data_IF_208195504896
#
_entry.id   IF_208195504896
#
_cell.length_a   1.000
_cell.length_b   1.000
_cell.length_c   1.000
_cell.angle_alpha   90.00
_cell.angle_beta   90.00
_cell.angle_gamma   90.00
#
_symmetry.space_group_name_H-M   'P 1'
#
loop_
_entity.id
_entity.type
_entity.pdbx_description
1 polymer ?
#
# COMPACT_ATOMS: atom_id res chain seq x y z
N UNK A 1 19.76 -33.18 -10.21
CA UNK A 1 18.72 -33.53 -10.40
C UNK A 1 17.99 -32.79 -9.16
N UNK A 2 17.54 -31.48 -9.41
CA UNK A 2 16.46 -30.43 -8.25
C UNK A 2 15.25 -31.25 -8.06
N UNK A 3 14.66 -31.95 -7.48
CA UNK A 3 13.64 -33.09 -6.87
C UNK A 3 12.65 -32.28 -7.08
N UNK A 4 11.54 -33.17 -7.67
CA UNK A 4 10.48 -32.34 -7.13
C UNK A 4 9.91 -32.31 -6.15
N UNK A 5 9.17 -31.25 -5.13
CA UNK A 5 8.90 -30.82 -3.89
C UNK A 5 7.85 -31.26 -3.80
N UNK A 6 7.59 -31.43 -2.82
CA UNK A 6 5.88 -31.83 -2.33
C UNK A 6 5.39 -31.14 -1.08
N UNK A 7 4.69 -30.40 -1.09
CA UNK A 7 3.89 -29.82 0.42
C UNK A 7 2.41 -30.49 0.64
N UNK A 8 1.94 -31.04 1.86
CA UNK A 8 0.76 -31.34 1.78
C UNK A 8 -0.20 -30.53 3.12
N UNK A 9 -1.00 -29.87 3.02
CA UNK A 9 -1.76 -28.87 3.58
C UNK A 9 -3.55 -29.31 3.78
N UNK A 10 -3.35 -29.56 5.14
CA UNK A 10 -5.02 -29.74 5.05
C UNK A 10 -6.11 -28.79 4.29
N UNK A 11 -7.33 -29.15 3.85
CA UNK A 11 -8.26 -28.64 3.22
C UNK A 11 -8.66 -27.53 4.32
N UNK A 12 -8.73 -27.78 5.52
CA UNK A 12 -8.88 -26.83 6.74
C UNK A 12 -8.02 -25.72 7.32
N UNK A 13 -6.50 -25.78 6.66
CA UNK A 13 -5.67 -25.43 7.09
C UNK A 13 -5.09 -24.38 5.92
N UNK A 14 -5.90 -24.17 4.63
CA UNK A 14 -5.56 -23.06 3.80
C UNK A 14 -6.06 -21.38 4.70
N UNK A 15 -5.07 -20.88 3.75
CA UNK A 15 -5.14 -19.27 4.77
C UNK A 15 -6.19 -18.86 4.02
N UNK A 16 -6.84 -17.63 4.80
CA UNK A 16 -7.90 -16.82 4.28
C UNK A 16 -8.58 -16.91 2.83
N UNK A 17 -7.52 -16.89 2.06
CA UNK A 17 -7.98 -16.84 0.16
C UNK A 17 -8.68 -18.05 -0.57
N UNK A 18 -8.42 -18.98 0.26
CA UNK A 18 -8.42 -20.56 0.35
C UNK A 18 -7.77 -20.72 -0.79
N UNK A 19 -6.48 -20.23 -1.16
CA UNK A 19 -5.52 -20.45 -2.21
C UNK A 19 -5.07 -22.04 -2.21
N UNK A 20 -4.76 -22.56 -3.85
CA UNK A 20 -4.26 -23.71 -3.53
C UNK A 20 -2.89 -24.43 -4.62
N UNK A 21 -2.56 -22.65 -5.39
CA UNK A 21 -1.72 -23.21 -5.89
C UNK A 21 -0.18 -23.28 -5.13
N UNK A 22 0.53 -23.96 -5.47
CA UNK A 22 1.89 -24.74 -5.63
C UNK A 22 2.89 -23.83 -5.21
N UNK A 23 2.75 -22.59 -5.54
CA UNK A 23 3.88 -21.70 -5.68
C UNK A 23 3.91 -20.71 -3.99
N UNK A 24 2.14 -20.90 -3.49
CA UNK A 24 2.18 -20.50 -2.27
C UNK A 24 2.57 -20.99 -1.46
N UNK A 25 2.42 -22.32 -1.45
CA UNK A 25 2.80 -23.78 0.06
C UNK A 25 4.20 -24.13 -0.66
N UNK A 26 5.07 -23.45 -1.67
CA UNK A 26 6.64 -24.15 -1.40
C UNK A 26 6.98 -24.31 -0.04
N UNK A 27 8.14 -25.48 0.22
CA UNK A 27 8.57 -25.85 1.77
C UNK A 27 9.00 -24.67 2.04
N UNK A 28 10.21 -23.51 1.45
CA UNK A 28 11.06 -22.29 1.89
C UNK A 28 9.70 -21.32 2.43
N UNK A 29 8.22 -21.02 1.64
CA UNK A 29 7.66 -20.25 2.12
C UNK A 29 6.99 -20.86 3.26
N UNK A 30 6.66 -22.08 3.68
CA UNK A 30 5.63 -23.05 5.05
C UNK A 30 7.07 -22.87 5.73
N UNK A 31 8.17 -22.67 5.81
CA UNK A 31 9.16 -22.85 6.89
C UNK A 31 9.13 -21.38 7.51
N UNK A 32 9.34 -20.46 6.76
CA UNK A 32 9.72 -18.77 7.00
C UNK A 32 8.04 -18.67 7.89
N UNK A 33 7.23 -19.36 7.54
CA UNK A 33 5.88 -19.08 7.81
C UNK A 33 5.70 -19.46 9.44
N UNK A 34 6.24 -20.65 10.15
CA UNK A 34 6.27 -21.73 10.75
C UNK A 34 7.46 -20.61 12.04
N UNK A 35 8.57 -20.32 11.25
CA UNK A 35 9.43 -18.69 11.91
C UNK A 35 8.80 -18.16 12.49
N UNK A 36 8.04 -17.49 11.86
CA UNK A 36 7.63 -15.78 12.19
C UNK A 36 6.52 -15.98 13.31
N UNK A 37 5.71 -17.26 12.77
CA UNK A 37 4.47 -17.77 13.86
C UNK A 37 5.03 -17.94 15.75
N UNK A 38 6.39 -18.48 15.73
CA UNK A 38 6.59 -18.25 16.81
C UNK A 38 7.58 -17.05 17.68
N UNK A 39 7.34 -15.89 16.67
CA UNK A 39 7.54 -14.52 16.77
C UNK A 39 6.13 -14.17 17.71
N UNK A 40 6.71 -12.95 18.44
CA UNK A 40 5.50 -11.69 18.95
C UNK A 40 5.45 -10.75 17.53
N UNK A 41 4.32 -10.67 16.83
CA UNK A 41 4.61 -9.63 16.13
C UNK A 41 2.92 -8.52 15.74
N UNK A 42 2.92 -7.98 15.63
CA UNK A 42 1.39 -6.90 15.48
C UNK A 42 1.54 -6.19 14.14
N UNK A 43 0.12 -6.81 13.40
CA UNK A 43 0.29 -6.99 12.03
C UNK A 43 -0.03 -5.13 11.84
N UNK A 44 0.17 -4.59 10.43
CA UNK A 44 -0.10 -3.58 9.66
C UNK A 44 -1.35 -2.77 10.37
N UNK A 45 -2.74 -3.76 10.57
CA UNK A 45 -3.87 -3.60 10.69
C UNK A 45 -3.91 -3.09 12.13
N UNK A 46 -3.29 -3.95 13.10
CA UNK A 46 -3.26 -3.50 14.15
C UNK A 46 -2.40 -1.81 14.63
N UNK A 47 -1.52 -1.60 13.67
CA UNK A 47 -0.74 -0.52 14.12
C UNK A 47 -1.00 0.60 13.20
N UNK A 48 -1.82 0.48 12.23
CA UNK A 48 -2.09 1.82 11.32
C UNK A 48 -3.48 1.43 11.05
N UNK A 49 -4.30 2.90 10.68
CA UNK A 49 -5.77 2.66 9.75
C UNK A 49 -5.02 2.14 8.51
N UNK A 50 -6.28 1.63 8.06
CA UNK A 50 -5.87 1.31 6.17
C UNK A 50 -7.11 1.45 5.71
N UNK A 51 -6.95 2.60 4.63
CA UNK A 51 -7.59 2.83 3.54
C UNK A 51 -6.93 2.92 2.11
N UNK A 52 -7.75 3.56 0.75
CA UNK A 52 -7.47 3.75 -0.23
C UNK A 52 -8.12 4.66 -0.81
N UNK A 53 -7.37 5.40 -1.80
CA UNK A 53 -7.91 6.57 -2.59
C UNK A 53 -9.53 6.32 -3.78
N UNK A 54 -8.85 7.46 -4.53
CA UNK A 54 -11.10 7.80 -5.23
C UNK A 54 -10.46 6.40 -6.37
N UNK A 55 -12.10 6.14 -6.17
CA UNK A 55 -12.56 4.92 -7.19
C UNK A 55 -13.69 5.52 -8.17
N UNK A 56 -13.88 6.62 -8.20
CA UNK A 56 -14.98 7.54 -8.79
C UNK A 56 -13.71 8.02 -10.21
N UNK A 57 -14.27 8.17 -11.70
CA UNK A 57 -14.37 9.07 -12.19
C UNK A 57 -13.96 10.15 -12.15
N UNK A 58 -12.90 11.03 -12.14
CA UNK A 58 -12.16 12.36 -12.01
C UNK A 58 -11.10 12.71 -13.42
N UNK A 59 -11.31 11.68 -14.26
CA UNK A 59 -10.16 12.22 -15.31
C UNK A 59 -10.71 13.77 -15.88
N UNK A 60 -11.68 13.59 -16.11
CA UNK A 60 -12.40 14.96 -16.94
C UNK A 60 -12.02 16.62 -15.75
N UNK A 61 -11.55 16.21 -14.63
CA UNK A 61 -11.09 16.90 -13.75
C UNK A 61 -9.30 17.51 -13.74
N UNK A 62 -8.84 16.17 -14.70
CA UNK A 62 -7.26 16.59 -14.50
C UNK A 62 -6.81 17.64 -15.47
N UNK A 63 -5.49 18.37 -14.87
CA UNK A 63 -5.00 19.35 -14.92
C UNK A 63 -3.48 19.64 -14.67
N UNK A 64 -2.92 20.66 -15.34
CA UNK A 64 -1.40 20.65 -14.69
C UNK A 64 -1.06 21.12 -13.73
N UNK A 65 -2.03 22.50 -13.04
CA UNK A 65 -2.33 22.83 -11.89
C UNK A 65 -3.23 22.70 -10.74
N UNK A 66 -2.80 22.82 -9.65
CA UNK A 66 -3.80 22.70 -8.80
C UNK A 66 -3.36 22.00 -7.84
N UNK A 67 -4.55 21.10 -6.85
CA UNK A 67 -4.48 20.21 -5.87
C UNK A 67 -3.79 18.45 -6.09
N UNK A 68 -2.63 18.13 -5.99
CA UNK A 68 -2.12 16.72 -6.34
C UNK A 68 -2.68 15.81 -6.49
N UNK A 69 -2.96 14.60 -7.57
CA UNK A 69 -3.86 13.74 -7.85
C UNK A 69 -3.00 12.67 -7.95
N UNK A 70 -2.00 11.95 -6.76
CA UNK A 70 -1.20 11.04 -6.92
C UNK A 70 -1.65 9.71 -7.51
N UNK A 71 -1.22 8.98 -8.43
CA UNK A 71 -1.31 7.90 -9.07
C UNK A 71 -0.12 6.79 -8.42
N UNK A 72 -0.22 5.21 -8.91
CA UNK A 72 0.72 4.66 -8.44
C UNK A 72 2.04 4.58 -8.74
N UNK A 73 2.35 4.81 -10.05
CA UNK A 73 3.33 5.47 -10.71
C UNK A 73 4.09 6.52 -9.97
N UNK A 74 3.30 7.82 -9.59
CA UNK A 74 4.20 8.77 -8.87
C UNK A 74 4.74 8.21 -7.91
N UNK A 75 4.51 7.50 -7.10
CA UNK A 75 5.61 6.62 -5.70
C UNK A 75 6.45 5.89 -6.33
N UNK A 76 6.96 4.69 -7.80
CA UNK A 76 7.85 4.64 -8.01
C UNK A 76 8.87 5.93 -8.39
N UNK A 77 10.38 4.83 -7.18
CA UNK A 77 11.09 6.10 -7.27
C UNK A 77 11.14 7.17 -6.32
N UNK A 78 10.35 7.87 -5.70
CA UNK A 78 9.93 8.79 -5.54
C UNK A 78 9.77 8.38 -3.62
N UNK A 79 10.81 8.38 -2.55
CA UNK A 79 10.25 8.34 -1.21
C UNK A 79 9.58 8.87 -0.50
N UNK A 80 9.74 10.02 -1.07
CA UNK A 80 8.74 11.45 -0.34
C UNK A 80 7.77 11.24 -1.51
N UNK A 81 6.49 11.47 -1.66
CA UNK A 81 6.07 11.51 -2.53
C UNK A 81 5.35 13.48 -3.39
N UNK A 82 6.22 13.41 -2.68
CA UNK A 82 5.98 15.30 -3.14
C UNK A 82 7.79 15.53 -3.93
N UNK A 83 8.42 14.71 -4.00
CA UNK A 83 9.11 14.48 -4.84
C UNK A 83 8.79 14.05 -6.30
N UNK A 84 7.55 13.62 -6.78
CA UNK A 84 6.61 13.45 -7.26
C UNK A 84 6.80 14.45 -8.44
N UNK A 85 6.15 14.28 -9.94
CA UNK A 85 5.40 15.04 -10.62
C UNK A 85 3.66 14.79 -11.24
N UNK A 86 3.12 15.14 -10.01
CA UNK A 86 1.90 14.41 -10.29
C UNK A 86 0.95 15.00 -11.20
N UNK A 87 -0.14 14.42 -11.46
CA UNK A 87 -1.38 15.31 -12.42
C UNK A 87 -2.35 16.22 -11.01
N UNK A 88 -2.87 17.27 -11.37
CA UNK A 88 -3.15 18.13 -10.80
C UNK A 88 -4.89 17.87 -11.16
N UNK A 89 -5.65 18.21 -10.11
CA UNK A 89 -7.58 18.44 -10.07
C UNK A 89 -7.52 19.25 -9.54
N UNK A 90 -8.80 20.32 -9.95
CA UNK A 90 -9.32 21.83 -9.22
C UNK A 90 -9.93 21.56 -7.89
N UNK A 91 -9.82 22.20 -7.05
CA UNK A 91 -10.80 22.61 -5.33
C UNK A 91 -11.87 22.12 -5.53
N UNK A 92 -12.96 22.31 -6.58
CA UNK A 92 -14.49 22.15 -6.61
C UNK A 92 -14.59 20.17 -6.79
N UNK A 93 -13.54 19.64 -7.40
CA UNK A 93 -13.38 18.21 -7.46
C UNK A 93 -12.73 17.63 -6.37
N UNK A 94 -11.62 18.54 -5.82
CA UNK A 94 -11.35 17.83 -4.34
C UNK A 94 -12.31 17.65 -3.55
N UNK A 95 -13.38 18.75 -3.33
CA UNK A 95 -14.01 19.19 -2.26
C UNK A 95 -15.57 18.00 -2.22
N UNK A 96 -15.40 17.62 -3.49
CA UNK A 96 -16.54 16.52 -3.68
C UNK A 96 -16.27 15.74 -2.63
N UNK A 97 -17.92 15.49 -1.94
CA UNK A 97 -17.84 14.17 -0.36
C UNK A 97 -17.22 12.86 -0.79
N UNK A 98 -17.30 12.45 -1.82
CA UNK A 98 -16.78 10.88 -1.84
C UNK A 98 -15.52 11.21 -2.00
N UNK A 99 -14.31 12.03 -2.20
CA UNK A 99 -13.16 12.72 -2.16
C UNK A 99 -12.37 12.06 -0.69
N UNK A 100 -13.32 12.85 0.19
CA UNK A 100 -12.63 13.20 1.69
C UNK A 100 -12.27 11.94 2.35
N UNK A 101 -12.52 10.72 1.87
CA UNK A 101 -11.45 9.33 2.09
C UNK A 101 -10.63 9.15 1.73
N UNK A 102 -10.02 9.69 0.10
CA UNK A 102 -8.82 9.36 -0.44
C UNK A 102 -7.96 10.75 -0.12
N UNK A 103 -8.41 11.62 0.93
CA UNK A 103 -7.29 13.11 1.12
C UNK A 103 -5.99 12.81 1.80
N UNK A 104 -5.30 12.90 1.78
CA UNK A 104 -3.81 12.40 2.15
C UNK A 104 -3.90 13.52 3.15
N UNK A 105 -3.14 13.05 4.05
CA UNK A 105 -2.64 13.69 5.79
C UNK A 105 -1.02 13.41 5.76
N UNK A 106 -0.47 14.61 6.07
CA UNK A 106 1.10 14.40 6.50
C UNK A 106 1.02 13.21 7.37
N UNK A 107 2.10 13.07 6.94
CA UNK A 107 2.78 10.64 7.89
C UNK A 107 2.00 10.28 7.44
N UNK A 108 0.85 9.82 6.50
CA UNK A 108 0.31 8.94 5.88
C UNK A 108 1.46 8.41 5.12
N UNK A 109 1.58 7.18 5.11
CA UNK A 109 2.38 6.26 4.11
C UNK A 109 1.64 5.38 3.21
N UNK A 110 1.90 6.01 1.83
CA UNK A 110 1.77 5.04 0.34
C UNK A 110 1.94 4.11 0.11
N UNK A 111 1.35 2.82 0.02
CA UNK A 111 1.57 1.86 -1.20
C UNK A 111 0.95 1.43 -2.14
N UNK A 112 1.84 1.38 -3.20
CA UNK A 112 0.95 0.87 -4.44
C UNK A 112 0.66 -0.62 -4.18
N UNK A 113 -0.77 -0.85 -4.71
CA UNK A 113 -1.53 -2.23 -4.59
C UNK A 113 -1.93 -2.25 -5.96
N UNK A 114 -1.73 -1.49 -7.00
CA UNK A 114 -2.38 -1.77 -8.61
C UNK A 114 -1.09 -1.54 -9.55
N UNK A 115 -0.47 -2.63 -10.05
CA UNK A 115 0.50 -2.14 -11.19
C UNK A 115 1.52 -2.15 -10.86
N UNK A 116 2.53 -1.21 -10.37
CA UNK A 116 4.12 -1.89 -10.12
C UNK A 116 3.36 -1.68 -8.62
N UNK A 117 3.10 -2.99 -7.90
CA UNK A 117 3.10 -3.49 -6.37
C UNK A 117 4.40 -3.35 -5.70
N UNK A 118 3.86 -2.48 -4.76
CA UNK A 118 4.97 -2.72 -3.87
C UNK A 118 6.00 -1.34 -3.64
N UNK A 119 5.55 -0.57 -4.15
CA UNK A 119 5.96 0.85 -4.90
C UNK A 119 5.42 1.64 -3.02
N UNK A 120 6.47 2.27 -2.54
CA UNK A 120 6.21 3.10 -0.80
C UNK A 120 6.52 4.62 -1.41
N UNK A 121 5.95 5.32 -0.34
CA UNK A 121 6.24 6.68 -0.66
C UNK A 121 5.71 7.07 0.97
N UNK A 122 5.88 8.22 1.71
CA UNK A 122 5.84 8.82 2.79
C UNK A 122 5.07 10.22 2.50
N UNK A 123 4.11 10.49 2.81
CA UNK A 123 3.64 12.26 2.58
C UNK A 123 4.37 13.08 3.88
N UNK A 124 4.80 13.98 3.59
CA UNK A 124 5.45 14.94 4.24
C UNK A 124 4.90 16.24 4.46
N UNK A 125 3.97 16.46 3.56
CA UNK A 125 3.42 17.78 3.76
C UNK A 125 1.76 17.72 4.20
N UNK A 126 1.20 18.91 4.44
CA UNK A 126 0.45 19.13 5.50
C UNK A 126 -0.36 20.16 4.24
N UNK A 127 0.03 19.87 2.81
CA UNK A 127 -0.98 20.73 1.71
C UNK A 127 -2.10 19.89 1.32
N UNK A 128 -3.06 20.12 0.80
CA UNK A 128 -4.37 19.33 0.76
C UNK A 128 -3.65 18.37 -0.88
N UNK A 129 -3.87 17.35 -1.02
CA UNK A 129 -3.22 16.35 -2.18
C UNK A 129 -4.49 14.99 -1.41
N UNK A 130 -4.51 14.32 -2.42
CA UNK A 130 -5.76 12.90 -2.75
C UNK A 130 -4.78 12.04 -3.73
N UNK A 131 -5.41 11.16 -4.00
CA UNK A 131 -4.73 9.69 -4.55
C UNK A 131 -5.77 8.94 -5.33
N UNK A 132 -5.42 7.93 -6.29
CA UNK A 132 -5.94 6.82 -7.04
C UNK A 132 -6.21 5.81 -5.74
N UNK A 133 -7.65 5.12 -6.11
CA UNK A 133 -7.60 3.31 -5.52
C UNK A 133 -6.68 2.67 -5.79
N UNK A 134 -5.74 3.19 -6.62
CA UNK A 134 -4.80 1.76 -7.13
C UNK A 134 -3.08 2.70 -5.90
N UNK A 135 -3.92 3.38 -4.51
CA UNK A 135 -2.73 3.85 -3.53
C UNK A 135 -3.45 2.85 -2.51
N UNK A 136 -2.82 2.30 -1.77
CA UNK A 136 -3.85 1.76 -0.19
C UNK A 136 -2.84 3.46 0.58
N UNK A 137 -3.53 3.88 1.09
CA UNK A 137 -3.13 4.75 2.35
C UNK A 137 -3.14 4.19 4.19
N UNK A 138 -1.95 4.40 4.14
CA UNK A 138 -1.58 3.37 5.98
C UNK A 138 -1.59 4.71 6.58
N UNK A 139 -2.29 4.94 7.69
CA UNK A 139 -1.80 6.37 8.72
C UNK A 139 -1.85 5.25 9.95
N UNK A 140 -0.51 5.63 10.79
CA UNK A 140 0.02 4.90 11.52
C UNK A 140 -0.52 5.28 12.90
N UNK A 141 -0.82 4.59 13.78
CA UNK A 141 -1.29 5.01 14.84
C UNK A 141 -0.32 4.81 16.49
N UNK A 142 0.42 4.03 16.55
CA UNK A 142 1.07 3.10 17.36
C UNK A 142 2.90 3.25 17.31
N UNK A 143 2.96 3.38 15.76
CA UNK A 143 4.54 3.26 15.26
C UNK A 143 4.36 4.86 14.60
N UNK A 144 6.05 4.92 14.33
CA UNK A 144 5.96 5.86 13.50
C UNK A 144 6.25 6.24 12.24
N UNK A 145 5.77 6.84 11.36
CA UNK A 145 5.10 6.54 9.87
C UNK A 145 6.84 6.46 9.00
N UNK A 146 7.73 7.27 9.23
CA UNK A 146 9.21 6.59 8.82
C UNK A 146 9.82 5.72 9.39
N UNK A 147 9.59 5.15 10.24
CA UNK A 147 9.72 3.56 10.24
C UNK A 147 8.74 2.62 9.85
N UNK A 148 7.48 2.99 9.09
CA UNK A 148 6.75 1.98 8.93
C UNK A 148 7.01 2.06 7.37
N UNK A 149 7.17 3.01 6.46
CA UNK A 149 7.52 3.69 5.31
C UNK A 149 9.11 2.96 4.80
N UNK A 150 10.32 2.54 6.05
CA UNK A 150 11.51 2.45 5.39
C UNK A 150 11.53 1.09 5.82
N UNK A 151 10.73 0.55 6.80
CA UNK A 151 10.44 -0.96 6.73
C UNK A 151 9.82 -1.87 5.42
N UNK A 152 8.64 -0.77 4.73
CA UNK A 152 8.24 -1.35 3.41
C UNK A 152 9.20 -1.13 2.13
N UNK A 153 9.88 -0.15 2.35
CA UNK A 153 10.90 0.02 1.35
C UNK A 153 12.04 -0.59 1.20
N UNK A 154 12.26 -1.52 2.48
CA UNK A 154 13.07 -2.37 2.83
C UNK A 154 12.73 -3.90 2.03
N UNK A 155 13.85 -4.78 2.06
CA UNK A 155 13.83 -6.38 1.74
C UNK A 155 13.26 -6.57 2.32
N UNK A 156 13.01 -6.52 3.43
CA UNK A 156 12.47 -7.22 4.58
C UNK A 156 11.11 -6.85 5.28
N UNK A 157 10.43 -5.82 4.70
CA UNK A 157 8.80 -5.81 4.36
C UNK A 157 8.27 -5.31 3.10
#
# INVERSE_FOLDING_TARGET
MNGLEISEIKLSELERTKRIDSEFYKKENLAIKALLEKQTCETIADVASISDGNHFGISDSFQDEGIPYYRGQDTTGNFFIEQSSPICIDEESYNKGYMKRSHLKQRDVLLSIVGTVGSVSLVTTISDATCSCKLAILRPKTINSEYLATFLYSNFG
#
